data_IF_745315752259
#
_entry.id   IF_745315752259
#
_cell.length_a   1.000
_cell.length_b   1.000
_cell.length_c   1.000
_cell.angle_alpha   90.00
_cell.angle_beta   90.00
_cell.angle_gamma   90.00
#
_symmetry.space_group_name_H-M   'P 1'
#
loop_
_entity.id
_entity.type
_entity.pdbx_description
1 polymer ?
#
# COMPACT_ATOMS: atom_id res chain seq x y z
N UNK A 1 1.29 40.62 -54.38
CA UNK A 1 2.69 41.71 -53.70
C UNK A 1 3.12 40.11 -53.46
N UNK A 2 3.87 39.97 -54.58
CA UNK A 2 5.69 40.16 -54.64
C UNK A 2 6.48 39.70 -53.33
N UNK A 3 7.39 38.39 -53.44
CA UNK A 3 8.58 38.25 -54.09
C UNK A 3 9.65 39.36 -54.32
N UNK A 4 10.20 39.30 -54.46
CA UNK A 4 11.43 37.65 -55.08
C UNK A 4 12.84 38.08 -54.42
N UNK A 5 13.28 36.91 -53.90
CA UNK A 5 15.18 36.80 -54.59
C UNK A 5 15.92 37.49 -54.57
N UNK A 6 17.44 37.25 -53.89
CA UNK A 6 18.29 36.85 -55.16
C UNK A 6 19.33 37.16 -54.52
N UNK A 7 20.51 35.74 -54.22
CA UNK A 7 21.29 35.08 -55.05
C UNK A 7 22.74 35.87 -54.98
N UNK A 8 24.12 35.75 -55.18
CA UNK A 8 24.47 34.56 -55.31
C UNK A 8 25.84 34.37 -55.23
N UNK A 9 26.74 33.54 -55.20
CA UNK A 9 28.34 33.05 -55.86
C UNK A 9 29.51 33.33 -54.99
N UNK A 10 29.95 31.89 -54.97
CA UNK A 10 31.23 32.39 -55.22
C UNK A 10 32.13 32.67 -56.48
N UNK A 11 33.92 32.55 -57.01
CA UNK A 11 34.60 31.54 -56.48
C UNK A 11 36.05 32.04 -56.13
N UNK A 12 36.54 30.55 -56.02
CA UNK A 12 38.02 30.09 -56.30
C UNK A 12 39.48 31.03 -56.02
N UNK A 13 40.50 30.33 -55.36
CA UNK A 13 41.92 30.73 -55.52
C UNK A 13 42.71 29.64 -54.73
N UNK A 14 43.47 28.93 -55.63
CA UNK A 14 44.68 28.64 -54.97
C UNK A 14 45.47 28.98 -54.25
N UNK A 15 46.32 28.32 -53.35
CA UNK A 15 47.63 27.35 -53.70
C UNK A 15 48.47 26.32 -52.88
N UNK A 16 48.78 24.92 -52.87
CA UNK A 16 50.02 24.86 -52.36
C UNK A 16 50.12 24.49 -50.61
N UNK A 17 50.85 23.28 -50.66
CA UNK A 17 51.49 22.86 -49.18
C UNK A 17 51.51 21.38 -49.16
N UNK A 18 52.00 20.67 -50.09
CA UNK A 18 52.54 19.21 -49.70
C UNK A 18 53.14 18.46 -48.13
N UNK A 19 52.94 17.72 -47.56
CA UNK A 19 53.04 16.13 -48.15
C UNK A 19 53.04 14.98 -46.87
N UNK A 20 52.72 13.50 -47.27
CA UNK A 20 52.75 12.24 -46.84
C UNK A 20 52.46 12.04 -45.22
N UNK A 21 51.84 11.38 -44.44
CA UNK A 21 51.93 9.98 -44.50
C UNK A 21 51.08 9.36 -43.96
N UNK A 22 50.51 8.39 -44.39
CA UNK A 22 50.03 7.21 -44.37
C UNK A 22 49.30 6.91 -42.68
N UNK A 23 48.21 6.11 -42.81
CA UNK A 23 47.51 4.97 -41.68
C UNK A 23 46.42 4.88 -42.13
N UNK A 24 46.22 3.42 -42.50
CA UNK A 24 44.87 2.43 -42.36
C UNK A 24 44.80 2.81 -40.78
N UNK A 25 43.24 3.32 -40.24
CA UNK A 25 42.52 3.14 -38.54
C UNK A 25 41.26 2.47 -39.20
N UNK A 26 40.89 1.19 -38.75
CA UNK A 26 39.67 0.87 -38.71
C UNK A 26 38.85 1.70 -37.70
N UNK A 27 37.86 1.80 -37.73
CA UNK A 27 36.84 2.38 -37.10
C UNK A 27 35.42 1.49 -36.70
N UNK A 28 36.25 0.60 -35.62
CA UNK A 28 35.14 -0.85 -35.05
C UNK A 28 33.79 -0.10 -34.98
N UNK A 29 33.46 -1.00 -35.22
CA UNK A 29 32.07 -1.10 -34.29
C UNK A 29 31.78 -1.14 -32.90
N UNK A 30 31.45 -0.18 -32.20
CA UNK A 30 30.84 -0.29 -31.12
C UNK A 30 30.22 -1.57 -30.43
N UNK A 31 30.67 -2.86 -29.73
CA UNK A 31 31.03 -3.29 -28.74
C UNK A 31 30.68 -3.02 -28.03
N UNK A 32 29.31 -2.40 -26.92
CA UNK A 32 29.41 -2.17 -25.32
C UNK A 32 29.83 -3.69 -24.97
N UNK A 33 31.29 -3.45 -24.83
CA UNK A 33 31.94 -4.69 -23.96
C UNK A 33 31.60 -4.07 -22.23
N UNK A 34 31.07 -4.57 -21.43
CA UNK A 34 31.16 -4.37 -19.96
C UNK A 34 32.29 -4.62 -19.36
N UNK A 35 32.87 -3.41 -19.40
CA UNK A 35 34.47 -3.55 -18.58
C UNK A 35 34.67 -4.56 -17.60
N UNK A 36 35.32 -5.27 -17.45
CA UNK A 36 35.32 -6.70 -16.33
C UNK A 36 35.70 -5.82 -14.62
N UNK A 37 36.54 -4.73 -15.24
CA UNK A 37 36.45 -3.95 -13.43
C UNK A 37 35.43 -3.27 -12.94
N UNK A 38 34.43 -3.41 -13.37
CA UNK A 38 33.14 -2.77 -13.26
C UNK A 38 32.21 -3.68 -12.23
N UNK A 39 32.09 -4.83 -12.27
CA UNK A 39 31.64 -5.87 -11.13
C UNK A 39 31.53 -5.96 -9.93
N UNK A 40 30.50 -6.75 -9.59
CA UNK A 40 30.54 -6.69 -7.85
C UNK A 40 31.71 -7.77 -7.63
N UNK A 41 32.01 -8.59 -8.38
CA UNK A 41 32.70 -9.41 -7.58
C UNK A 41 34.55 -8.67 -7.56
N UNK A 42 34.62 -8.02 -8.54
CA UNK A 42 35.85 -7.47 -8.81
C UNK A 42 35.91 -6.18 -7.67
N UNK A 43 34.92 -5.34 -7.59
CA UNK A 43 35.18 -4.08 -6.73
C UNK A 43 34.73 -4.34 -5.38
N UNK A 44 33.93 -5.74 -5.05
CA UNK A 44 33.60 -5.85 -3.82
C UNK A 44 32.63 -4.92 -3.17
N UNK A 45 32.10 -3.76 -3.75
CA UNK A 45 31.15 -3.15 -3.87
C UNK A 45 30.46 -2.37 -4.87
N UNK A 46 28.76 -1.94 -4.90
CA UNK A 46 28.76 -1.33 -5.98
C UNK A 46 27.90 -0.72 -5.20
N UNK A 47 27.87 0.92 -5.77
CA UNK A 47 27.71 2.06 -5.15
C UNK A 47 26.39 2.51 -5.99
N UNK A 48 24.72 3.03 -5.68
CA UNK A 48 24.56 4.21 -6.46
C UNK A 48 25.32 5.42 -6.75
N UNK A 49 24.79 6.00 -8.21
CA UNK A 49 25.42 7.51 -8.62
C UNK A 49 25.40 8.48 -7.73
N UNK A 50 23.88 8.20 -6.21
CA UNK A 50 23.91 9.58 -5.15
C UNK A 50 25.10 8.99 -4.05
N UNK A 51 25.57 7.41 -4.17
CA UNK A 51 26.71 7.06 -3.05
C UNK A 51 25.54 6.82 -2.17
N UNK A 52 24.59 6.67 -1.97
CA UNK A 52 23.62 7.27 -0.40
C UNK A 52 23.00 5.62 0.12
N UNK A 53 23.58 4.54 -1.43
CA UNK A 53 22.82 3.26 -1.33
C UNK A 53 24.11 2.44 -2.16
N UNK A 54 24.20 1.46 -1.47
CA UNK A 54 25.06 0.23 -2.04
C UNK A 54 24.84 -1.33 -1.99
N UNK A 55 25.32 -2.17 -2.60
CA UNK A 55 25.62 -3.89 -2.09
C UNK A 55 27.19 -4.16 -2.19
N UNK A 56 27.34 -4.82 -1.07
CA UNK A 56 28.79 -4.51 -0.78
C UNK A 56 29.02 -6.63 -0.76
N UNK A 57 29.93 -7.51 -1.50
CA UNK A 57 29.57 -8.79 -1.57
C UNK A 57 30.97 -9.25 -0.42
N UNK A 58 30.33 -9.99 0.63
CA UNK A 58 31.13 -10.37 1.43
C UNK A 58 32.11 -11.06 1.32
N UNK A 59 33.67 -11.35 2.38
CA UNK A 59 34.45 -12.46 2.00
C UNK A 59 33.30 -13.67 2.27
N UNK A 60 33.88 -15.13 1.54
CA UNK A 60 33.72 -16.69 1.84
C UNK A 60 33.95 -16.95 3.14
N UNK A 61 34.75 -16.11 3.97
CA UNK A 61 35.31 -16.63 5.04
C UNK A 61 34.51 -16.00 5.98
N UNK A 62 33.46 -15.26 6.04
CA UNK A 62 32.76 -14.47 6.60
C UNK A 62 31.28 -15.07 7.16
N UNK A 63 31.01 -15.03 8.44
CA UNK A 63 29.35 -15.70 8.63
C UNK A 63 28.49 -15.20 8.22
N UNK A 64 27.15 -15.92 7.96
CA UNK A 64 26.26 -14.83 7.81
C UNK A 64 25.73 -15.03 6.54
N UNK A 65 25.10 -14.21 5.49
CA UNK A 65 25.05 -13.94 3.93
C UNK A 65 26.26 -13.77 3.47
N UNK A 66 26.34 -14.14 2.17
CA UNK A 66 27.42 -13.52 1.29
C UNK A 66 26.91 -11.91 0.74
N UNK A 67 25.98 -11.39 1.20
CA UNK A 67 25.81 -10.45 0.60
C UNK A 67 25.50 -9.23 1.86
N UNK A 68 25.87 -8.06 2.16
CA UNK A 68 25.57 -6.92 2.84
C UNK A 68 24.42 -5.74 1.75
N UNK A 69 23.57 -5.25 2.28
CA UNK A 69 23.12 -4.06 1.21
C UNK A 69 22.34 -2.88 2.32
N UNK A 70 22.58 -1.53 1.35
CA UNK A 70 21.56 -0.66 1.94
C UNK A 70 21.09 -0.34 0.92
N UNK A 71 19.50 -0.24 0.67
CA UNK A 71 19.11 0.13 -0.94
C UNK A 71 17.68 0.94 -0.43
N UNK A 72 16.85 1.93 -1.20
CA UNK A 72 16.17 2.64 -1.32
C UNK A 72 14.64 2.38 -2.28
N UNK A 73 13.90 2.18 -1.32
CA UNK A 73 12.22 1.28 -2.03
C UNK A 73 11.14 2.41 -1.68
N UNK A 74 10.61 3.06 -2.62
CA UNK A 74 9.83 4.01 -2.65
C UNK A 74 10.96 5.25 -1.75
N UNK A 75 9.80 5.55 -0.40
CA UNK A 75 10.30 6.55 0.38
C UNK A 75 11.59 5.94 1.62
N UNK A 76 11.50 4.14 1.34
CA UNK A 76 11.86 3.54 2.57
C UNK A 76 13.79 3.20 2.43
N UNK A 77 14.61 3.22 3.40
CA UNK A 77 15.90 2.58 3.30
C UNK A 77 15.64 0.79 3.94
N UNK A 78 16.15 -0.45 2.87
CA UNK A 78 16.13 -1.49 3.40
C UNK A 78 17.71 -1.48 3.80
N UNK A 79 18.03 -2.73 4.84
CA UNK A 79 19.41 -2.82 5.25
C UNK A 79 19.18 -4.28 5.12
N UNK A 80 20.26 -4.88 4.49
CA UNK A 80 20.73 -6.36 4.66
C UNK A 80 22.09 -6.20 5.76
N UNK A 81 21.55 -6.93 6.38
CA UNK A 81 22.99 -7.12 7.47
C UNK A 81 23.07 -8.46 7.75
N UNK A 82 24.51 -8.45 6.77
CA UNK A 82 25.13 -9.98 6.66
C UNK A 82 25.64 -10.61 7.61
N UNK A 83 25.83 -10.52 8.74
CA UNK A 83 26.54 -11.07 9.66
C UNK A 83 25.03 -11.48 10.29
N UNK A 84 24.22 -10.72 10.94
CA UNK A 84 23.15 -11.21 11.85
C UNK A 84 22.20 -12.23 10.99
N UNK A 85 22.28 -12.26 9.30
CA UNK A 85 21.48 -12.62 8.64
C UNK A 85 20.04 -11.98 8.48
N UNK A 86 19.94 -10.42 8.71
CA UNK A 86 18.73 -9.75 9.03
C UNK A 86 18.40 -9.06 7.93
N UNK A 87 17.18 -8.40 7.48
CA UNK A 87 16.99 -7.13 6.81
C UNK A 87 15.74 -6.46 7.25
N UNK A 88 16.24 -5.20 7.78
CA UNK A 88 15.56 -4.04 8.26
C UNK A 88 14.92 -3.63 7.18
N UNK A 89 13.34 -3.24 7.72
CA UNK A 89 13.13 -1.91 6.51
C UNK A 89 12.62 -0.48 7.51
N UNK A 90 13.30 0.52 7.20
CA UNK A 90 12.92 1.64 7.92
C UNK A 90 13.45 1.47 9.82
N UNK A 91 12.28 1.98 10.50
CA UNK A 91 12.80 1.35 12.22
C UNK A 91 11.13 0.04 12.06
N UNK A 92 10.48 0.04 11.41
CA UNK A 92 9.35 -0.72 11.86
C UNK A 92 9.05 -2.04 11.28
N UNK A 93 10.56 -2.78 10.68
CA UNK A 93 10.34 -4.11 10.13
C UNK A 93 11.69 -4.79 10.54
N UNK A 94 11.78 -6.09 10.89
CA UNK A 94 12.91 -6.91 11.22
C UNK A 94 12.29 -8.25 10.99
N UNK A 95 13.08 -8.74 10.05
CA UNK A 95 13.37 -10.17 9.69
C UNK A 95 14.67 -11.14 9.63
N UNK A 96 14.51 -12.09 9.42
CA UNK A 96 15.78 -12.81 9.60
C UNK A 96 15.40 -13.56 7.94
N UNK A 97 16.50 -13.24 7.51
CA UNK A 97 16.68 -13.88 6.24
C UNK A 97 17.57 -14.82 5.88
N UNK A 98 17.55 -15.42 4.39
CA UNK A 98 18.61 -16.22 3.49
C UNK A 98 18.81 -15.67 2.04
N UNK A 99 19.94 -15.48 1.70
CA UNK A 99 20.40 -15.09 0.28
C UNK A 99 21.77 -16.09 0.28
N UNK A 100 21.89 -16.68 -0.96
CA UNK A 100 22.25 -17.66 -1.36
C UNK A 100 23.12 -16.89 -2.46
N UNK A 101 24.83 -17.32 -2.22
CA UNK A 101 25.61 -16.81 -3.55
C UNK A 101 24.90 -17.29 -5.01
N UNK A 102 25.33 -15.87 -6.11
CA UNK A 102 24.89 -15.87 -6.81
C UNK A 102 25.90 -15.37 -8.02
N UNK A 103 25.68 -16.26 -8.84
CA UNK A 103 27.21 -15.62 -10.01
C UNK A 103 26.50 -14.62 -10.79
N UNK A 104 25.15 -14.81 -10.99
CA UNK A 104 24.90 -13.48 -11.56
C UNK A 104 24.72 -11.83 -10.92
N UNK A 105 24.35 -12.13 -9.62
CA UNK A 105 24.42 -10.85 -8.96
C UNK A 105 26.37 -10.82 -8.77
N UNK A 106 27.23 -11.29 -8.88
CA UNK A 106 28.43 -11.13 -8.62
C UNK A 106 29.33 -10.36 -10.19
N UNK A 107 28.81 -10.76 -11.17
CA UNK A 107 29.05 -10.59 -12.80
C UNK A 107 28.73 -9.02 -12.78
N UNK A 108 27.17 -8.58 -12.40
CA UNK A 108 26.52 -7.46 -13.21
C UNK A 108 27.53 -6.14 -12.46
N UNK A 109 27.70 -5.24 -12.76
CA UNK A 109 28.07 -4.16 -12.99
C UNK A 109 27.09 -2.40 -12.45
N UNK A 110 26.12 -2.90 -13.13
CA UNK A 110 25.15 -1.89 -12.92
C UNK A 110 24.24 -1.63 -11.41
N UNK A 111 24.24 -0.95 -10.47
CA UNK A 111 23.99 -0.61 -9.26
C UNK A 111 22.19 -1.44 -9.02
N UNK A 112 21.44 -0.67 -10.11
CA UNK A 112 19.91 -1.21 -10.37
C UNK A 112 19.42 -2.18 -11.00
N UNK A 113 20.34 -3.11 -11.85
CA UNK A 113 20.46 -4.22 -11.88
C UNK A 113 20.78 -5.22 -10.59
N UNK A 114 21.74 -4.76 -9.91
CA UNK A 114 22.04 -5.52 -9.11
C UNK A 114 21.27 -5.86 -8.01
N UNK A 115 20.85 -4.72 -7.41
CA UNK A 115 19.47 -4.23 -7.04
C UNK A 115 18.41 -5.71 -7.51
N UNK A 116 17.96 -5.71 -8.32
CA UNK A 116 16.72 -6.24 -8.69
C UNK A 116 16.72 -7.57 -8.52
N UNK A 117 18.44 -8.25 -9.20
CA UNK A 117 18.88 -9.55 -8.46
C UNK A 117 18.90 -9.68 -7.20
N UNK A 118 19.52 -8.96 -6.51
CA UNK A 118 19.55 -9.26 -5.10
C UNK A 118 18.39 -9.21 -4.44
N UNK A 119 17.49 -8.58 -4.44
CA UNK A 119 15.69 -8.34 -4.50
C UNK A 119 15.24 -9.74 -4.57
N UNK A 120 15.41 -10.33 -5.79
CA UNK A 120 15.03 -11.83 -5.87
C UNK A 120 15.40 -12.64 -5.23
N UNK A 121 16.57 -13.07 -4.78
CA UNK A 121 17.46 -14.16 -3.89
C UNK A 121 17.03 -14.19 -2.24
N UNK A 122 16.43 -12.52 -2.01
CA UNK A 122 16.42 -12.29 -0.46
C UNK A 122 14.92 -13.54 0.27
N UNK A 123 14.96 -14.42 0.81
CA UNK A 123 14.42 -14.94 1.25
C UNK A 123 13.87 -14.75 2.91
N UNK A 124 12.83 -14.37 3.05
CA UNK A 124 12.24 -14.52 4.37
C UNK A 124 12.19 -15.44 5.29
N UNK A 125 12.95 -15.33 6.47
CA UNK A 125 12.53 -17.30 6.99
C UNK A 125 12.08 -16.75 8.17
N UNK A 126 11.58 -16.02 8.79
CA UNK A 126 11.28 -15.45 10.37
C UNK A 126 11.03 -13.99 10.31
N UNK A 127 9.86 -13.22 10.85
CA UNK A 127 9.50 -12.43 11.17
C UNK A 127 9.68 -11.73 12.79
N UNK A 128 10.57 -11.48 12.94
CA UNK A 128 10.82 -10.81 14.17
C UNK A 128 10.01 -9.88 15.17
N UNK A 129 9.93 -8.68 13.88
CA UNK A 129 9.34 -7.10 14.46
C UNK A 129 8.42 -6.96 12.80
N UNK A 130 7.23 -6.22 13.38
CA UNK A 130 6.15 -5.73 12.11
C UNK A 130 5.47 -5.04 12.75
N UNK A 131 6.11 -3.36 12.78
CA UNK A 131 4.99 -2.64 14.24
C UNK A 131 4.23 -2.15 12.50
N UNK A 132 4.14 -2.43 11.78
CA UNK A 132 3.22 -2.01 11.00
C UNK A 132 1.74 -2.62 10.48
N UNK A 133 1.90 -3.87 10.46
CA UNK A 133 0.98 -4.58 11.11
C UNK A 133 0.26 -5.04 12.14
N UNK A 134 1.26 -4.59 12.86
CA UNK A 134 0.88 -4.18 14.90
C UNK A 134 -0.03 -2.68 14.63
N UNK A 135 0.06 -1.57 13.93
CA UNK A 135 -0.07 -0.71 14.25
C UNK A 135 -1.52 -0.44 13.36
N UNK A 136 -1.71 -1.57 12.29
CA UNK A 136 -2.93 -1.76 11.32
C UNK A 136 -4.17 -2.74 12.42
N UNK A 137 -3.30 -3.64 13.39
CA UNK A 137 -4.10 -4.22 14.06
C UNK A 137 -4.92 -3.28 15.02
N UNK A 138 -4.48 -2.39 15.87
CA UNK A 138 -4.16 -1.29 16.31
C UNK A 138 -5.49 -0.68 16.19
N UNK A 139 -5.20 -0.42 14.87
CA UNK A 139 -6.13 0.59 14.19
C UNK A 139 -7.67 -0.05 14.00
N UNK A 140 -7.54 -1.06 13.58
CA UNK A 140 -8.42 -2.14 13.36
C UNK A 140 -9.73 -2.42 14.37
N UNK A 141 -8.99 -2.90 15.89
CA UNK A 141 -9.58 -2.98 16.78
C UNK A 141 -10.00 -1.45 17.48
N UNK A 142 -9.81 -0.28 17.45
CA UNK A 142 -9.76 1.11 17.66
C UNK A 142 -11.23 1.04 17.16
N UNK A 143 -11.46 1.12 15.28
CA UNK A 143 -12.23 1.27 14.56
C UNK A 143 -13.77 0.18 15.33
N UNK A 144 -13.39 -0.94 14.89
CA UNK A 144 -14.79 -1.83 15.69
C UNK A 144 -14.65 -1.56 17.12
N UNK A 145 -14.18 -1.33 18.12
CA UNK A 145 -14.63 -0.29 19.21
C UNK A 145 -15.76 0.53 19.30
N UNK A 146 -15.27 1.92 18.65
CA UNK A 146 -15.90 2.80 18.22
C UNK A 146 -17.10 3.36 17.39
N UNK A 147 -17.06 1.74 16.61
CA UNK A 147 -18.24 1.60 15.74
C UNK A 147 -19.10 1.03 16.59
N UNK A 148 -18.69 -0.18 17.29
CA UNK A 148 -19.39 -0.65 17.96
C UNK A 148 -19.97 0.44 19.40
N UNK A 149 -19.29 1.31 20.22
CA UNK A 149 -19.92 2.46 20.78
C UNK A 149 -20.98 3.12 20.49
N UNK A 150 -21.17 3.56 19.25
CA UNK A 150 -22.11 4.15 17.88
C UNK A 150 -23.24 2.68 18.00
N UNK A 151 -23.54 1.39 17.46
CA UNK A 151 -23.65 0.30 17.73
C UNK A 151 -24.88 -0.20 19.01
N UNK A 152 -24.17 0.04 20.11
CA UNK A 152 -24.97 0.17 21.41
C UNK A 152 -25.89 1.35 21.36
N UNK A 153 -25.89 2.33 21.10
CA UNK A 153 -26.53 3.54 21.03
C UNK A 153 -27.81 3.22 20.09
N UNK A 154 -27.65 2.57 19.04
CA UNK A 154 -28.40 2.35 17.50
C UNK A 154 -29.60 2.44 17.47
N UNK A 155 -30.13 2.42 19.04
CA UNK A 155 -31.93 2.93 19.12
C UNK A 155 -32.14 3.97 19.56
N UNK A 156 -30.92 4.62 19.60
CA UNK A 156 -31.33 6.44 19.74
C UNK A 156 -30.94 7.22 18.08
N UNK A 157 -31.82 8.25 17.90
CA UNK A 157 -32.00 8.79 16.86
C UNK A 157 -30.44 9.76 15.97
N UNK A 158 -29.36 10.10 16.89
CA UNK A 158 -28.53 10.68 16.44
C UNK A 158 -27.18 9.85 16.16
N UNK A 159 -27.26 8.80 15.99
CA UNK A 159 -26.09 7.67 16.44
C UNK A 159 -26.58 6.60 14.97
N UNK A 160 -28.25 6.42 14.95
CA UNK A 160 -28.50 5.74 13.85
C UNK A 160 -28.21 6.31 12.60
N UNK A 161 -28.63 7.20 12.08
CA UNK A 161 -28.07 8.09 11.04
C UNK A 161 -26.91 7.39 10.96
N UNK A 162 -25.47 7.96 11.69
CA UNK A 162 -24.39 8.05 11.21
C UNK A 162 -23.54 6.23 11.00
N UNK A 163 -24.46 5.71 11.41
CA UNK A 163 -24.38 4.35 11.14
C UNK A 163 -24.70 3.66 10.19
N UNK A 164 -26.07 3.71 9.26
CA UNK A 164 -26.52 4.23 8.24
C UNK A 164 -25.56 4.68 7.00
N UNK A 165 -24.86 6.12 7.66
CA UNK A 165 -24.11 6.40 6.18
C UNK A 165 -22.81 5.89 6.25
N UNK A 166 -22.13 5.53 7.21
CA UNK A 166 -21.00 4.53 7.13
C UNK A 166 -21.29 3.55 6.34
N UNK A 167 -22.38 2.51 6.80
CA UNK A 167 -23.02 1.37 6.06
C UNK A 167 -22.67 1.66 4.53
N UNK A 168 -23.79 2.52 4.15
CA UNK A 168 -23.77 2.87 2.88
C UNK A 168 -22.54 3.41 1.81
N UNK A 169 -21.77 4.05 2.45
CA UNK A 169 -20.85 4.03 2.26
C UNK A 169 -19.72 3.17 2.23
N UNK A 170 -19.82 2.27 2.99
CA UNK A 170 -18.96 0.66 2.78
C UNK A 170 -19.49 -0.06 1.71
N UNK A 171 -20.90 -0.60 1.75
CA UNK A 171 -21.51 -1.04 0.51
C UNK A 171 -21.36 -0.69 -1.03
N UNK A 172 -21.25 0.57 -0.91
CA UNK A 172 -20.78 1.05 -1.92
C UNK A 172 -19.24 1.27 -2.68
N UNK A 173 -18.57 0.64 -1.45
CA UNK A 173 -17.22 0.33 -1.56
C UNK A 173 -16.57 -0.87 -1.72
N UNK A 174 -17.99 -2.00 -1.28
CA UNK A 174 -17.51 -2.93 -1.59
C UNK A 174 -17.04 -3.56 -0.14
N UNK A 175 -16.99 -2.52 1.04
CA UNK A 175 -16.58 -2.76 2.40
C UNK A 175 -14.55 -2.52 1.78
N UNK A 176 -14.19 -2.22 0.64
CA UNK A 176 -13.10 -1.39 0.63
C UNK A 176 -12.37 -0.44 1.09
N UNK A 177 -12.02 -0.18 2.53
CA UNK A 177 -11.41 1.29 3.12
C UNK A 177 -10.12 1.67 2.27
N UNK A 178 -10.29 1.66 0.78
CA UNK A 178 -9.68 2.47 -0.13
C UNK A 178 -9.66 3.94 -0.03
N UNK A 179 -9.20 4.77 -0.89
CA UNK A 179 -8.87 6.32 -0.94
C UNK A 179 -9.85 7.20 -1.28
N UNK A 180 -10.79 6.13 -1.81
CA UNK A 180 -12.09 6.92 -2.48
C UNK A 180 -13.18 6.43 -1.62
N UNK A 181 -13.29 5.86 -0.25
CA UNK A 181 -14.35 5.62 0.75
C UNK A 181 -13.14 6.68 1.45
N UNK A 182 -12.31 6.72 1.88
CA UNK A 182 -11.82 7.65 2.93
C UNK A 182 -12.63 9.04 2.24
N UNK A 183 -12.21 9.51 1.10
CA UNK A 183 -12.54 10.62 0.54
C UNK A 183 -13.84 11.26 0.62
N UNK A 184 -14.49 10.46 0.44
CA UNK A 184 -16.00 10.68 0.35
C UNK A 184 -16.66 10.43 2.09
N UNK A 185 -16.06 9.28 3.04
CA UNK A 185 -16.28 9.48 4.33
C UNK A 185 -15.80 11.22 5.13
N UNK A 186 -14.57 11.61 4.63
CA UNK A 186 -14.61 12.54 5.34
C UNK A 186 -15.08 14.24 4.46
N UNK A 187 -15.59 14.25 3.23
CA UNK A 187 -16.48 15.17 3.08
C UNK A 187 -18.03 14.90 3.33
N UNK A 188 -18.34 13.69 3.89
CA UNK A 188 -19.30 13.61 4.67
C UNK A 188 -20.08 14.59 6.18
N UNK A 189 -20.79 15.09 5.58
CA UNK A 189 -21.28 16.40 7.13
C UNK A 189 -21.62 15.69 8.09
N UNK A 190 -22.53 14.48 7.51
CA UNK A 190 -23.63 13.48 8.74
C UNK A 190 -22.64 13.08 9.54
N UNK A 191 -21.29 12.97 9.16
CA UNK A 191 -20.07 11.71 10.18
C UNK A 191 -19.58 12.40 11.05
N UNK A 192 -20.29 13.13 12.79
CA UNK A 192 -19.69 13.72 13.44
C UNK A 192 -18.33 13.10 14.51
N UNK A 193 -18.26 11.40 14.36
CA UNK A 193 -16.63 11.14 15.16
C UNK A 193 -16.01 11.18 14.10
N UNK A 194 -14.86 12.17 14.72
CA UNK A 194 -13.97 13.39 13.72
C UNK A 194 -12.86 11.59 14.21
N UNK A 195 -12.49 11.29 15.41
CA UNK A 195 -11.61 10.34 16.08
C UNK A 195 -11.72 8.91 15.03
N UNK A 196 -12.86 8.59 15.03
CA UNK A 196 -13.54 7.34 13.91
C UNK A 196 -13.06 7.67 12.64
N UNK A 197 -13.04 9.15 12.13
CA UNK A 197 -12.75 9.46 10.35
C UNK A 197 -11.16 8.96 10.36
N UNK A 198 -10.27 9.73 11.73
CA UNK A 198 -8.64 9.34 11.45
C UNK A 198 -8.33 7.79 11.64
N UNK A 199 -8.86 7.57 12.92
CA UNK A 199 -8.50 5.99 12.82
C UNK A 199 -9.09 4.93 11.14
N UNK A 200 -9.65 5.23 10.68
CA UNK A 200 -10.24 4.80 9.08
C UNK A 200 -8.98 5.30 8.21
N UNK A 201 -8.55 6.72 8.47
CA UNK A 201 -7.87 7.25 6.97
C UNK A 201 -6.65 6.93 7.50
N UNK A 202 -5.99 6.42 8.67
CA UNK A 202 -4.72 6.46 9.19
C UNK A 202 -4.96 4.51 8.92
N UNK A 203 -5.89 3.80 9.05
CA UNK A 203 -5.64 2.31 8.81
C UNK A 203 -5.21 2.13 7.25
N UNK A 204 -6.39 2.71 6.79
CA UNK A 204 -6.19 2.92 5.29
C UNK A 204 -5.02 3.59 4.82
N UNK A 205 -4.30 4.14 4.97
CA UNK A 205 -2.62 4.76 4.67
C UNK A 205 -2.24 3.56 5.42
N UNK A 206 -1.94 3.07 6.24
CA UNK A 206 -0.73 2.22 6.60
C UNK A 206 -1.22 0.29 6.22
N UNK A 207 -2.15 0.06 5.51
CA UNK A 207 -2.53 -0.80 4.20
C UNK A 207 -2.03 -0.52 3.31
N UNK A 208 -1.50 0.28 2.82
CA UNK A 208 -1.56 1.14 1.24
C UNK A 208 0.44 0.92 1.34
N UNK A 209 0.87 1.28 2.80
CA UNK A 209 2.50 1.09 2.94
C UNK A 209 2.75 -0.49 3.23
N UNK A 210 1.91 -0.84 3.70
CA UNK A 210 1.92 -2.68 3.68
C UNK A 210 1.90 -3.21 2.41
N UNK A 211 0.98 -2.84 1.38
CA UNK A 211 0.77 -3.58 0.22
C UNK A 211 1.92 -3.08 -0.85
N UNK A 212 2.58 -1.88 -0.42
CA UNK A 212 4.19 -1.48 -1.31
C UNK A 212 4.86 -2.12 -0.61
N UNK A 213 5.06 -2.58 1.14
CA UNK A 213 6.39 -3.56 1.41
C UNK A 213 5.87 -5.32 0.59
N UNK A 214 5.00 -5.39 0.63
CA UNK A 214 4.81 -6.84 0.55
C UNK A 214 4.84 -7.15 -0.92
N UNK A 215 4.56 -6.41 -2.03
CA UNK A 215 4.63 -6.41 -3.44
C UNK A 215 5.94 -6.74 -3.27
N UNK A 216 7.06 -6.50 -2.37
CA UNK A 216 8.55 -6.36 -2.49
C UNK A 216 8.89 -7.89 -2.04
N UNK A 217 8.30 -7.92 -0.77
CA UNK A 217 8.63 -9.44 -0.15
C UNK A 217 8.38 -10.43 -0.63
N UNK A 218 7.39 -10.65 -1.94
CA UNK A 218 6.86 -11.46 -2.18
C UNK A 218 6.22 -12.35 -1.69
N UNK A 219 5.27 -12.09 -0.32
CA UNK A 219 4.75 -12.49 0.92
C UNK A 219 3.68 -12.52 -0.22
N UNK A 220 3.41 -13.71 -0.80
CA UNK A 220 1.79 -14.26 -1.01
C UNK A 220 0.58 -13.91 0.18
N UNK A 221 1.50 -14.35 1.22
CA UNK A 221 0.47 -14.78 2.53
C UNK A 221 -0.24 -13.33 3.04
N UNK A 222 0.18 -11.88 2.23
CA UNK A 222 -0.31 -10.45 2.40
C UNK A 222 -1.53 -10.23 2.12
N UNK A 223 -2.20 -10.85 1.03
CA UNK A 223 -3.40 -10.91 0.36
C UNK A 223 -4.16 -11.60 1.31
N UNK A 224 -4.26 -13.14 2.34
CA UNK A 224 -4.67 -13.79 2.85
C UNK A 224 -5.19 -12.78 4.25
N UNK A 225 -3.88 -11.84 4.62
CA UNK A 225 -4.30 -11.31 5.96
C UNK A 225 -5.51 -10.13 5.75
N UNK A 226 -5.47 -8.81 4.15
CA UNK A 226 -6.21 -8.05 3.71
C UNK A 226 -7.36 -8.58 3.67
N UNK A 227 -8.05 -9.94 3.57
CA UNK A 227 -9.24 -10.40 3.08
C UNK A 227 -10.22 -10.42 4.26
N UNK A 228 -8.81 -10.95 5.60
CA UNK A 228 -9.74 -10.82 6.92
C UNK A 228 -9.85 -9.33 7.58
N UNK A 229 -9.10 -8.85 6.67
CA UNK A 229 -9.45 -7.05 7.11
C UNK A 229 -10.79 -6.83 6.50
N UNK A 230 -11.04 -7.25 5.30
CA UNK A 230 -11.85 -6.04 4.54
C UNK A 230 -13.18 -6.99 5.35
N UNK A 231 -13.01 -8.13 5.75
CA UNK A 231 -13.95 -8.55 6.18
C UNK A 231 -14.66 -7.98 7.78
N UNK A 232 -13.75 -6.99 8.00
CA UNK A 232 -13.93 -6.27 9.32
C UNK A 232 -15.33 -5.61 9.51
N UNK A 233 -15.53 -4.66 8.32
CA UNK A 233 -16.84 -3.55 8.42
C UNK A 233 -18.21 -4.48 8.68
N UNK A 234 -17.41 -5.62 7.41
CA UNK A 234 -19.10 -6.21 6.96
C UNK A 234 -19.40 -7.09 7.91
N UNK A 235 -18.57 -7.97 9.11
CA UNK A 235 -18.91 -8.42 10.27
C UNK A 235 -19.42 -7.42 11.20
N UNK A 236 -18.80 -6.57 11.35
CA UNK A 236 -19.58 -5.65 12.42
C UNK A 236 -21.36 -4.96 11.80
N UNK A 237 -20.90 -4.91 10.92
CA UNK A 237 -22.21 -4.11 10.38
C UNK A 237 -23.12 -5.14 10.76
N UNK A 238 -23.38 -6.43 9.76
CA UNK A 238 -24.19 -7.27 10.17
C UNK A 238 -24.52 -7.83 11.31
N UNK A 239 -23.59 -7.77 12.79
CA UNK A 239 -23.35 -8.15 14.22
C UNK A 239 -24.52 -6.85 14.71
N UNK A 240 -24.31 -5.46 14.17
CA UNK A 240 -25.07 -4.37 14.55
C UNK A 240 -26.27 -4.10 14.19
N UNK A 241 -26.92 -4.93 12.70
CA UNK A 241 -27.78 -5.03 12.26
C UNK A 241 -29.07 -6.25 13.18
N UNK A 242 -28.40 -7.10 13.05
CA UNK A 242 -28.61 -7.89 13.96
C UNK A 242 -29.22 -7.58 15.45
N UNK A 243 -28.63 -6.93 15.90
CA UNK A 243 -28.62 -6.46 17.52
C UNK A 243 -29.39 -5.20 16.97
N UNK A 244 -29.88 -4.82 16.53
CA UNK A 244 -30.30 -3.42 16.46
C UNK A 244 -31.90 -3.59 16.13
N UNK A 245 -31.98 -4.79 15.06
CA UNK A 245 -33.47 -5.40 14.52
C UNK A 245 -33.98 -5.99 15.96
N UNK A 246 -33.38 -6.49 16.74
CA UNK A 246 -33.99 -7.28 17.97
C UNK A 246 -34.14 -6.59 18.73
N UNK A 247 -33.20 -5.08 19.17
CA UNK A 247 -33.84 -4.24 19.68
C UNK A 247 -35.03 -3.38 19.53
N UNK A 248 -35.25 -2.85 18.63
CA UNK A 248 -37.06 -2.54 17.67
C UNK A 248 -37.74 -3.82 17.83
N UNK A 249 -37.52 -5.01 17.46
CA UNK A 249 -38.49 -5.94 17.55
C UNK A 249 -39.04 -6.48 19.07
N UNK A 250 -38.10 -6.43 19.63
CA UNK A 250 -38.48 -5.97 21.95
C UNK A 250 -39.05 -5.00 22.05
N UNK A 251 -39.22 -4.04 21.62
CA UNK A 251 -39.97 -3.18 21.94
C UNK A 251 -41.08 -2.67 20.90
N UNK A 252 -41.47 -3.23 19.79
CA UNK A 252 -42.73 -2.83 19.72
C UNK A 252 -43.80 -4.09 19.29
N UNK A 253 -45.33 -3.68 19.20
CA UNK A 253 -46.47 -4.32 19.34
C UNK A 253 -46.38 -5.43 18.36
N UNK A 254 -47.31 -6.37 18.71
CA UNK A 254 -47.05 -7.75 17.75
C UNK A 254 -47.92 -7.62 16.63
N UNK A 255 -48.77 -6.58 16.35
CA UNK A 255 -48.94 -6.11 14.76
C UNK A 255 -47.68 -5.48 14.31
N UNK A 256 -46.91 -4.74 14.77
CA UNK A 256 -45.94 -3.74 13.65
C UNK A 256 -44.62 -4.70 13.64
N UNK A 257 -44.53 -5.90 15.09
CA UNK A 257 -43.97 -6.81 14.49
C UNK A 257 -43.48 -7.92 13.50
N UNK A 258 -45.03 -8.48 13.41
CA UNK A 258 -45.03 -8.79 11.66
C UNK A 258 -44.56 -8.22 10.36
N UNK A 259 -44.46 -6.71 10.46
CA UNK A 259 -44.35 -5.64 9.69
C UNK A 259 -42.92 -5.61 9.09
N UNK A 260 -42.55 -5.28 10.53
CA UNK A 260 -41.17 -4.84 10.77
C UNK A 260 -40.22 -6.30 10.23
N UNK A 261 -40.62 -7.25 10.73
CA UNK A 261 -40.06 -8.91 10.38
C UNK A 261 -40.05 -8.90 8.76
N UNK A 262 -40.63 -8.17 8.09
CA UNK A 262 -40.98 -8.05 6.27
C UNK A 262 -40.14 -7.30 5.83
N UNK A 263 -39.46 -6.56 6.58
CA UNK A 263 -38.94 -5.13 6.42
C UNK A 263 -37.39 -5.74 5.86
N UNK A 264 -36.21 -5.38 5.05
CA UNK A 264 -35.44 -4.98 4.56
C UNK A 264 -34.33 -4.90 5.67
N UNK A 265 -33.14 -5.55 5.90
CA UNK A 265 -32.35 -5.03 6.82
C UNK A 265 -32.20 -3.67 6.96
N UNK A 266 -31.50 -2.98 5.53
CA UNK A 266 -31.02 -1.86 5.53
C UNK A 266 -32.13 -0.65 6.00
N UNK A 267 -33.44 -1.04 6.11
CA UNK A 267 -34.06 0.02 6.19
C UNK A 267 -34.15 -0.02 8.09
N UNK A 268 -34.10 -1.05 8.38
CA UNK A 268 -34.22 -0.77 10.28
C UNK A 268 -33.15 0.15 10.83
N UNK A 269 -31.92 0.12 9.77
CA UNK A 269 -31.00 1.13 10.80
C UNK A 269 -31.68 3.23 10.55
N UNK A 270 -32.98 3.11 9.77
CA UNK A 270 -33.47 4.14 9.83
C UNK A 270 -34.57 4.46 10.77
N UNK A 271 -34.90 2.98 11.55
CA UNK A 271 -35.59 2.86 12.23
C UNK A 271 -34.88 3.68 13.37
N UNK A 272 -36.12 4.38 15.03
CA UNK A 272 -35.36 4.32 16.24
C UNK A 272 -36.42 3.77 16.88
N UNK A 273 -36.05 3.69 18.74
CA UNK A 273 -36.86 3.47 19.33
C UNK A 273 -38.28 3.99 19.84
N UNK A 274 -38.24 5.41 19.31
CA UNK A 274 -39.00 6.12 19.42
C UNK A 274 -40.15 6.59 18.25
N UNK A 275 -39.71 5.78 17.08
CA UNK A 275 -40.34 6.07 16.18
C UNK A 275 -41.11 4.54 16.07
N UNK A 276 -40.85 3.11 16.58
CA UNK A 276 -41.27 2.36 16.92
C UNK A 276 -42.48 2.36 17.90
N UNK A 277 -42.04 3.16 18.81
CA UNK A 277 -43.14 3.76 20.03
C UNK A 277 -44.22 4.23 19.73
N UNK A 278 -44.05 5.80 18.80
CA UNK A 278 -44.73 6.94 18.41
C UNK A 278 -46.10 6.26 17.64
N UNK A 279 -45.76 4.98 16.35
CA UNK A 279 -46.52 4.26 15.72
C UNK A 279 -47.77 3.93 16.95
N UNK A 280 -47.77 2.94 17.83
CA UNK A 280 -48.20 2.48 19.23
C UNK A 280 -49.00 3.68 19.56
N UNK A 281 -48.98 4.85 19.78
CA UNK A 281 -49.71 5.97 20.17
C UNK A 281 -50.65 6.38 19.19
N UNK A 282 -50.62 6.18 17.86
CA UNK A 282 -51.60 6.41 16.53
C UNK A 282 -52.62 5.81 17.18
N UNK A 283 -51.76 4.43 16.82
CA UNK A 283 -53.19 2.57 16.69
C UNK A 283 -54.15 2.77 18.14
N UNK A 284 -53.86 3.70 19.18
CA UNK A 284 -54.59 3.61 20.17
C UNK A 284 -55.59 4.19 20.58
N UNK A 285 -55.32 5.80 19.74
CA UNK A 285 -56.15 7.36 19.37
C UNK A 285 -56.84 6.99 18.47
N UNK A 286 -57.07 5.97 17.21
CA UNK A 286 -57.55 5.97 16.37
C UNK A 286 -57.33 4.44 15.81
N UNK A 287 -58.03 3.55 16.40
CA UNK A 287 -59.45 2.23 16.23
C UNK A 287 -59.16 1.98 14.64
#
# INVERSE_FOLDING_TARGET
>A
MASVDRDAQSPDGTTSGDNWTILQSDMEASTNEASPDKCLMQRTMLMSPTKDQYIKLRSSSDEGLPYSAKIRYGSTYWKLHGEQRLVTIGSDYVAQVSVEPSAELNSVSDFQQAKKILLGLVITEKVHEDKLRRKISDLASSIQKKLAEHGDECGQCSKSGQLFEIRRLAEKHCYDVGFDFCKEMCSNKSMFCKSLKVDIVMYSAMQNCLKDRSIFLRDDKWAIGLDKEKQMLEDFFKAVMEKHRNLLLGSCSPLMENELKKMDADRFLLLTMADVKEIFCWDRVHP
#
